data_IF_747148450011
#
_entry.id   IF_747148450011
#
_cell.length_a   1.000
_cell.length_b   1.000
_cell.length_c   1.000
_cell.angle_alpha   90.00
_cell.angle_beta   90.00
_cell.angle_gamma   90.00
#
_symmetry.space_group_name_H-M   'P 1'
#
loop_
_entity.id
_entity.type
_entity.pdbx_description
1 polymer ?
#
# COMPACT_ATOMS: atom_id res chain seq x y z
N UNK A 1 76.88 -13.03 34.47
CA UNK A 1 75.74 -12.51 35.23
C UNK A 1 75.14 -11.69 33.84
N UNK A 2 74.54 -12.11 32.72
CA UNK A 2 74.03 -11.30 31.89
C UNK A 2 72.67 -11.96 31.14
N UNK A 3 72.12 -13.01 31.19
CA UNK A 3 70.94 -13.77 31.12
C UNK A 3 69.67 -13.53 32.38
N UNK A 4 69.79 -12.73 32.81
CA UNK A 4 68.26 -12.04 34.06
C UNK A 4 67.86 -11.11 33.56
N UNK A 5 68.64 -10.03 32.53
CA UNK A 5 68.09 -8.50 31.64
C UNK A 5 66.91 -8.93 30.93
N UNK A 6 67.47 -10.51 29.82
CA UNK A 6 67.30 -10.57 28.17
C UNK A 6 65.53 -11.06 28.67
N UNK A 7 65.39 -11.92 29.89
CA UNK A 7 64.48 -12.71 29.94
C UNK A 7 63.30 -11.68 30.12
N UNK A 8 63.68 -10.90 31.34
CA UNK A 8 62.23 -9.48 31.32
C UNK A 8 61.77 -9.00 30.15
N UNK A 9 62.75 -8.54 29.30
CA UNK A 9 62.61 -7.30 28.36
C UNK A 9 61.72 -8.37 27.15
N UNK A 10 61.90 -9.72 27.14
CA UNK A 10 61.01 -10.32 26.42
C UNK A 10 59.54 -10.89 27.07
N UNK A 11 59.34 -10.64 28.39
CA UNK A 11 58.40 -10.84 28.67
C UNK A 11 57.42 -9.90 28.69
N UNK A 12 58.20 -8.13 28.96
CA UNK A 12 57.82 -6.91 28.73
C UNK A 12 57.12 -6.55 26.86
N UNK A 13 57.65 -6.97 26.36
CA UNK A 13 57.34 -7.12 24.79
C UNK A 13 55.62 -7.98 24.75
N UNK A 14 55.70 -8.61 25.29
CA UNK A 14 55.00 -9.67 24.99
C UNK A 14 53.45 -9.37 25.63
N UNK A 15 53.31 -8.50 26.64
CA UNK A 15 52.52 -7.92 27.30
C UNK A 15 52.20 -6.79 26.42
N UNK A 16 53.20 -5.78 25.93
CA UNK A 16 52.49 -4.87 24.85
C UNK A 16 51.86 -5.34 24.33
N UNK A 17 52.69 -6.46 23.09
CA UNK A 17 52.26 -6.88 21.30
C UNK A 17 50.28 -7.48 21.93
N UNK A 18 50.75 -8.60 23.07
CA UNK A 18 49.14 -8.56 23.54
C UNK A 18 48.12 -7.90 23.49
N UNK A 19 48.32 -6.56 24.28
CA UNK A 19 47.24 -5.37 24.64
C UNK A 19 47.25 -4.74 23.29
N UNK A 20 47.90 -4.39 22.66
CA UNK A 20 48.30 -4.11 21.06
C UNK A 20 47.44 -4.50 20.10
N UNK A 21 47.58 -5.92 19.61
CA UNK A 21 46.57 -6.60 19.11
C UNK A 21 45.49 -6.84 19.54
N UNK A 22 45.11 -6.78 20.61
CA UNK A 22 43.25 -6.96 21.06
C UNK A 22 42.88 -5.12 21.43
N UNK A 23 43.60 -3.96 21.14
CA UNK A 23 42.91 -2.88 20.97
C UNK A 23 42.91 -2.94 19.42
N UNK A 24 43.83 -3.22 18.26
CA UNK A 24 43.63 -3.19 17.01
C UNK A 24 42.27 -4.26 16.43
N UNK A 25 42.58 -5.36 16.73
CA UNK A 25 41.08 -6.10 16.64
C UNK A 25 39.85 -5.14 16.98
N UNK A 26 39.69 -4.89 18.44
CA UNK A 26 38.67 -3.82 18.35
C UNK A 26 38.54 -2.50 17.46
N UNK A 27 39.04 -1.99 17.22
CA UNK A 27 39.18 -1.06 16.58
C UNK A 27 38.84 -1.22 14.99
N UNK A 28 38.81 -2.50 14.29
CA UNK A 28 38.92 -2.95 13.54
C UNK A 28 37.18 -3.57 13.72
N UNK A 29 36.64 -4.31 14.03
CA UNK A 29 35.02 -4.54 14.58
C UNK A 29 34.50 -3.24 14.44
N UNK A 30 34.89 -1.79 15.37
CA UNK A 30 34.12 -0.94 14.94
C UNK A 30 34.29 -0.26 14.00
N UNK A 31 34.88 -0.04 13.56
CA UNK A 31 35.22 0.54 11.73
C UNK A 31 34.46 -0.44 10.55
N UNK A 32 34.03 -1.86 11.06
CA UNK A 32 33.32 -2.11 10.05
C UNK A 32 31.92 -2.12 10.35
N UNK A 33 31.27 -1.77 11.68
CA UNK A 33 29.98 -1.25 12.54
C UNK A 33 29.57 0.32 11.67
N UNK A 34 30.43 0.94 11.79
CA UNK A 34 30.42 2.28 11.42
C UNK A 34 30.32 2.20 9.66
N UNK A 35 30.91 1.24 9.23
CA UNK A 35 31.01 1.24 7.85
C UNK A 35 29.39 0.59 7.31
N UNK A 36 28.82 -0.36 8.01
CA UNK A 36 27.50 -0.83 7.71
C UNK A 36 26.63 0.06 8.34
N UNK A 37 26.84 0.60 9.35
CA UNK A 37 25.49 1.82 9.54
C UNK A 37 25.60 3.02 8.32
N UNK A 38 26.86 3.12 8.08
CA UNK A 38 26.88 4.26 6.59
C UNK A 38 25.93 3.78 5.30
N UNK A 39 26.32 2.42 5.23
CA UNK A 39 25.76 1.38 4.24
C UNK A 39 24.20 1.46 3.66
N UNK A 40 23.98 1.03 5.28
CA UNK A 40 22.04 1.29 5.66
C UNK A 40 21.85 2.20 5.71
N UNK A 41 22.51 3.49 6.22
CA UNK A 41 21.65 4.97 5.55
C UNK A 41 21.87 5.40 4.46
N UNK A 42 23.03 5.06 3.41
CA UNK A 42 22.64 5.10 2.20
C UNK A 42 21.41 4.29 1.96
N UNK A 43 21.62 3.25 1.93
CA UNK A 43 19.97 2.22 1.34
C UNK A 43 19.17 2.89 1.86
N UNK A 44 18.92 3.74 3.28
CA UNK A 44 17.70 4.12 3.55
C UNK A 44 16.89 5.17 2.39
N UNK A 45 18.27 6.30 2.20
CA UNK A 45 18.42 7.54 1.32
C UNK A 45 17.63 7.11 0.17
N UNK A 46 18.10 5.82 -0.66
CA UNK A 46 18.10 5.47 -2.16
C UNK A 46 16.54 4.91 -2.50
N UNK A 47 15.89 4.22 -0.87
CA UNK A 47 14.99 3.64 -1.01
C UNK A 47 13.38 4.94 -1.15
N UNK A 48 13.69 5.83 -0.40
CA UNK A 48 13.10 7.07 -0.71
C UNK A 48 12.77 7.86 -1.81
N UNK A 49 13.97 8.39 -2.50
CA UNK A 49 14.02 8.11 -4.11
C UNK A 49 12.90 7.51 -5.07
N UNK A 50 13.80 6.22 -4.97
CA UNK A 50 13.37 5.09 -5.45
C UNK A 50 11.60 5.49 -5.42
N UNK A 51 11.02 5.29 -4.38
CA UNK A 51 9.41 5.54 -4.00
C UNK A 51 9.09 6.30 -4.82
N UNK A 52 9.52 8.09 -4.94
CA UNK A 52 9.29 9.01 -5.50
C UNK A 52 9.79 8.54 -6.94
N UNK A 53 10.25 8.01 -7.81
CA UNK A 53 10.77 8.05 -8.96
C UNK A 53 9.73 6.67 -9.47
N UNK A 54 8.93 6.07 -8.82
CA UNK A 54 8.18 5.43 -9.36
C UNK A 54 6.40 5.78 -9.50
N UNK A 55 6.03 6.48 -8.43
CA UNK A 55 5.29 7.33 -8.42
C UNK A 55 5.52 8.49 -9.85
N UNK A 56 6.14 8.93 -9.77
CA UNK A 56 6.83 10.07 -11.05
C UNK A 56 6.70 9.18 -12.33
N UNK A 57 7.06 7.73 -12.38
CA UNK A 57 6.92 7.19 -13.64
C UNK A 57 5.20 6.64 -14.04
N UNK A 58 4.39 6.01 -12.76
CA UNK A 58 3.21 5.74 -12.49
C UNK A 58 1.98 6.52 -12.89
N UNK A 59 2.49 8.33 -12.35
CA UNK A 59 1.40 9.07 -13.14
C UNK A 59 1.93 9.64 -14.32
N UNK A 60 3.31 9.42 -14.97
CA UNK A 60 3.02 9.33 -16.59
C UNK A 60 2.69 7.68 -17.17
N UNK A 61 2.27 7.20 -16.48
CA UNK A 61 1.52 6.06 -17.19
C UNK A 61 2.56 4.82 -17.93
N UNK A 62 4.05 5.30 -17.05
CA UNK A 62 5.08 4.35 -18.07
C UNK A 62 5.77 3.34 -17.24
N UNK A 63 4.56 2.90 -16.50
CA UNK A 63 5.45 1.50 -15.54
C UNK A 63 5.64 0.26 -16.40
N UNK A 64 4.74 0.39 -17.32
CA UNK A 64 4.27 -1.00 -18.37
C UNK A 64 4.75 -0.15 -20.01
N UNK A 65 5.71 -1.06 -20.37
CA UNK A 65 6.02 -0.75 -21.73
C UNK A 65 4.46 -0.75 -22.56
N UNK A 66 4.66 0.80 -23.38
CA UNK A 66 3.70 0.94 -23.85
C UNK A 66 3.82 0.64 -25.74
N UNK A 67 2.94 0.45 -26.58
CA UNK A 67 2.95 -0.31 -27.35
C UNK A 67 2.49 0.79 -28.56
N UNK A 68 3.31 1.10 -29.36
CA UNK A 68 3.13 2.09 -30.23
C UNK A 68 2.63 2.18 -30.58
N UNK A 69 1.43 1.41 -31.14
CA UNK A 69 0.10 1.39 -31.84
C UNK A 69 -1.10 1.70 -31.32
N UNK A 70 -0.92 1.89 -30.15
CA UNK A 70 -1.85 1.90 -28.81
C UNK A 70 -3.13 2.53 -29.06
N UNK A 71 -4.28 2.33 -29.11
CA UNK A 71 -5.42 3.42 -29.43
C UNK A 71 -5.25 4.56 -28.50
N UNK A 72 -5.56 6.01 -28.72
CA UNK A 72 -5.65 6.90 -28.08
C UNK A 72 -6.36 6.44 -26.73
N UNK A 73 -6.79 6.72 -25.44
CA UNK A 73 -7.56 6.43 -24.20
C UNK A 73 -9.28 6.81 -24.99
N UNK A 74 -8.93 7.99 -25.60
CA UNK A 74 -10.23 8.84 -26.05
C UNK A 74 -11.08 7.93 -27.03
N UNK A 75 -10.63 7.26 -27.72
CA UNK A 75 -11.06 5.98 -28.78
C UNK A 75 -11.56 4.98 -28.01
N UNK A 76 -11.18 4.40 -26.76
CA UNK A 76 -11.12 3.32 -26.08
C UNK A 76 -12.39 3.47 -25.26
N UNK A 77 -12.36 4.85 -24.49
CA UNK A 77 -13.62 5.37 -23.83
C UNK A 77 -14.38 5.48 -24.69
N UNK A 78 -14.64 5.84 -25.95
CA UNK A 78 -15.52 5.82 -26.88
C UNK A 78 -16.47 4.67 -27.49
N UNK A 79 -15.21 3.76 -27.50
CA UNK A 79 -15.70 2.45 -27.55
C UNK A 79 -16.80 1.78 -26.66
N UNK A 80 -15.84 1.66 -25.23
CA UNK A 80 -16.39 1.54 -23.73
C UNK A 80 -17.68 1.93 -23.37
N UNK A 81 -18.17 3.82 -23.92
CA UNK A 81 -19.34 4.16 -23.29
C UNK A 81 -20.24 3.85 -24.93
N UNK A 82 -20.15 3.11 -25.88
CA UNK A 82 -20.76 3.37 -27.04
C UNK A 82 -21.42 1.37 -27.20
N UNK A 83 -20.24 0.63 -26.51
CA UNK A 83 -20.89 -0.72 -25.87
C UNK A 83 -21.29 -0.74 -24.75
N UNK A 84 -21.41 -0.07 -23.48
CA UNK A 84 -22.22 -0.01 -22.20
C UNK A 84 -23.43 0.85 -22.82
N UNK A 85 -24.21 1.82 -23.56
CA UNK A 85 -24.47 1.97 -24.20
C UNK A 85 -25.83 1.15 -25.30
N UNK A 86 -25.22 0.34 -25.78
CA UNK A 86 -25.64 -0.96 -26.20
C UNK A 86 -26.37 -2.21 -25.57
N UNK A 87 -25.47 -2.65 -24.22
CA UNK A 87 -25.51 -3.26 -23.41
C UNK A 87 -26.87 -2.93 -22.64
N UNK A 88 -27.05 -1.22 -22.20
CA UNK A 88 -28.37 -1.27 -21.67
C UNK A 88 -29.56 -1.35 -22.37
N UNK A 89 -29.30 -1.42 -23.91
CA UNK A 89 -30.54 -1.93 -24.96
C UNK A 89 -31.01 -3.37 -24.77
N UNK A 90 -29.79 -4.13 -24.67
CA UNK A 90 -30.17 -5.85 -24.99
C UNK A 90 -30.45 -6.02 -23.52
N UNK A 91 -30.28 -5.66 -22.29
CA UNK A 91 -30.50 -6.16 -21.03
C UNK A 91 -32.23 -6.30 -21.12
N UNK A 92 -32.96 -7.31 -20.47
CA UNK A 92 -34.16 -6.97 -20.58
C UNK A 92 -34.81 -6.02 -19.25
N UNK A 93 -35.72 -5.88 -19.45
CA UNK A 93 -36.29 -4.88 -18.40
C UNK A 93 -36.46 -4.90 -17.02
N UNK A 94 -36.52 -3.70 -16.72
CA UNK A 94 -35.72 -3.71 -14.82
C UNK A 94 -35.90 -4.70 -13.72
N UNK A 95 -37.68 -4.95 -14.21
CA UNK A 95 -38.15 -5.41 -12.70
C UNK A 95 -37.88 -6.00 -11.91
N UNK A 96 -36.55 -7.22 -12.47
CA UNK A 96 -36.08 -7.88 -11.70
C UNK A 96 -34.95 -7.38 -10.79
N UNK A 97 -33.94 -6.51 -11.50
CA UNK A 97 -32.91 -5.81 -11.15
C UNK A 97 -32.77 -4.50 -10.35
N UNK A 98 -34.05 -4.40 -10.52
CA UNK A 98 -34.99 -2.70 -9.31
C UNK A 98 -35.13 -3.41 -8.48
N UNK A 99 -35.91 -4.89 -8.10
CA UNK A 99 -36.21 -5.64 -6.77
C UNK A 99 -34.63 -5.46 -5.90
N UNK A 100 -34.06 -6.53 -6.75
CA UNK A 100 -32.61 -6.90 -6.38
C UNK A 100 -31.77 -5.48 -5.56
N UNK A 101 -31.86 -4.63 -6.14
CA UNK A 101 -31.00 -3.21 -6.17
C UNK A 101 -31.84 -2.68 -4.88
N UNK A 102 -33.17 -2.50 -4.90
CA UNK A 102 -33.76 -1.96 -3.63
C UNK A 102 -33.13 -2.75 -2.09
N UNK A 103 -33.25 -4.56 -2.40
CA UNK A 103 -32.72 -5.32 -1.64
C UNK A 103 -31.62 -5.07 -0.88
N UNK A 104 -30.77 -4.25 -2.14
CA UNK A 104 -29.09 -4.18 -1.87
C UNK A 104 -29.13 -2.34 -0.67
N UNK A 105 -30.23 -1.49 -1.02
CA UNK A 105 -30.18 -0.64 -0.65
C UNK A 105 -30.70 -0.68 0.88
N UNK A 106 -32.13 -1.51 1.03
CA UNK A 106 -32.68 -1.40 1.99
C UNK A 106 -31.83 -1.94 2.90
N UNK A 107 -30.73 -3.27 3.02
CA UNK A 107 -29.40 -3.50 3.47
C UNK A 107 -28.46 -2.54 3.63
N UNK A 108 -28.11 -1.82 3.18
CA UNK A 108 -27.24 -0.68 3.25
C UNK A 108 -27.94 0.39 4.16
N UNK A 109 -29.19 0.98 4.03
CA UNK A 109 -29.97 1.90 4.57
C UNK A 109 -29.82 0.99 7.00
N UNK A 110 -30.10 -0.41 6.44
CA UNK A 110 -30.17 -1.19 7.53
C UNK A 110 -29.10 -1.23 8.43
N UNK A 111 -28.02 -1.97 7.54
CA UNK A 111 -26.55 -1.90 8.41
C UNK A 111 -26.08 -0.62 9.01
N UNK A 112 -25.98 0.54 8.34
CA UNK A 112 -25.75 1.59 8.25
C UNK A 112 -26.00 2.08 9.87
N UNK A 113 -27.63 1.81 10.24
CA UNK A 113 -27.62 2.25 11.89
C UNK A 113 -26.69 1.85 12.40
N UNK A 114 -25.91 0.52 12.65
CA UNK A 114 -25.23 0.43 13.77
C UNK A 114 -23.76 0.13 13.21
N UNK A 115 -23.67 0.57 12.27
CA UNK A 115 -22.32 1.00 11.63
C UNK A 115 -21.68 1.98 12.76
N UNK A 116 -20.44 1.27 12.84
CA UNK A 116 -19.39 1.99 13.91
C UNK A 116 -18.18 3.70 13.52
N UNK A 117 -17.98 4.23 13.99
CA UNK A 117 -17.78 5.53 13.82
C UNK A 117 -16.41 5.46 12.73
N UNK A 118 -15.62 4.54 13.08
CA UNK A 118 -14.50 4.03 12.01
C UNK A 118 -14.93 3.45 10.52
N UNK A 119 -16.50 3.42 10.65
CA UNK A 119 -17.41 2.97 9.06
C UNK A 119 -16.72 1.26 9.13
N UNK A 120 -17.08 0.68 8.04
CA UNK A 120 -16.80 -0.85 7.36
C UNK A 120 -16.45 -1.26 6.39
N UNK A 121 -15.34 -1.73 5.81
CA UNK A 121 -14.66 -1.93 4.60
C UNK A 121 -16.23 -2.55 3.66
N UNK A 122 -15.36 -2.60 2.40
CA UNK A 122 -16.90 -3.51 1.64
C UNK A 122 -16.73 -4.58 1.85
N UNK A 123 -15.37 -5.35 1.92
CA UNK A 123 -15.67 -6.95 1.90
C UNK A 123 -15.88 -7.21 3.50
N UNK A 124 -16.46 -6.55 4.46
CA UNK A 124 -17.28 -6.79 5.34
C UNK A 124 -18.38 -6.76 5.07
N UNK A 125 -18.96 -5.62 4.19
CA UNK A 125 -20.21 -5.42 3.69
C UNK A 125 -20.65 -7.01 2.46
N UNK A 126 -19.97 -7.15 2.18
CA UNK A 126 -20.07 -8.18 0.79
C UNK A 126 -20.07 -9.49 1.68
N UNK A 127 -19.37 -9.83 2.57
CA UNK A 127 -19.41 -10.88 3.37
C UNK A 127 -20.59 -11.15 4.31
N UNK A 128 -21.84 -10.19 4.70
CA UNK A 128 -22.74 -10.22 5.06
C UNK A 128 -24.15 -10.10 4.14
N UNK A 129 -24.01 -9.71 3.34
CA UNK A 129 -24.98 -9.43 2.31
C UNK A 129 -24.67 -10.82 1.24
N UNK A 130 -26.06 -11.36 1.39
CA UNK A 130 -26.66 -12.59 0.52
C UNK A 130 -26.71 -12.67 -0.75
N UNK A 131 -26.74 -11.33 -1.32
CA UNK A 131 -27.10 -11.25 -2.56
C UNK A 131 -26.30 -11.07 -3.40
N UNK A 132 -26.03 -10.75 -4.77
CA UNK A 132 -25.55 -10.37 -5.91
C UNK A 132 -24.30 -9.63 -5.48
N UNK A 133 -22.90 -9.26 -5.66
CA UNK A 133 -21.81 -9.02 -5.83
C UNK A 133 -22.57 -7.28 -6.98
N UNK A 134 -22.84 -7.45 -7.97
CA UNK A 134 -23.03 -6.10 -8.86
C UNK A 134 -24.13 -5.15 -7.90
N UNK A 135 -24.84 -5.42 -7.39
CA UNK A 135 -25.96 -4.89 -6.99
C UNK A 135 -25.21 -3.84 -5.76
N UNK A 136 -24.84 -4.91 -4.91
CA UNK A 136 -24.39 -4.19 -3.66
C UNK A 136 -23.32 -3.15 -3.84
N UNK A 137 -22.53 -2.97 -4.72
CA UNK A 137 -21.73 -2.62 -5.65
C UNK A 137 -22.18 -1.23 -6.15
N UNK A 138 -23.28 -1.50 -7.21
CA UNK A 138 -24.13 -0.43 -7.41
C UNK A 138 -24.99 0.45 -5.84
N UNK A 139 -25.39 -0.32 -5.43
CA UNK A 139 -26.24 0.23 -4.37
C UNK A 139 -25.05 1.13 -3.46
N UNK A 140 -23.73 1.03 -2.89
CA UNK A 140 -22.54 1.86 -2.73
C UNK A 140 -21.82 2.41 -3.56
N UNK A 141 -22.05 2.38 -4.89
CA UNK A 141 -21.23 3.92 -5.66
C UNK A 141 -22.72 4.78 -5.69
N UNK A 142 -23.73 4.45 -5.65
CA UNK A 142 -24.93 5.33 -5.61
C UNK A 142 -25.05 6.32 -4.54
N UNK A 143 -24.71 6.09 -3.13
CA UNK A 143 -24.70 6.90 -1.83
C UNK A 143 -23.57 6.95 -1.94
N UNK A 144 -22.60 7.19 -2.48
CA UNK A 144 -21.27 8.01 -2.36
C UNK A 144 -21.52 8.96 -3.69
N UNK A 145 -22.37 8.78 -4.67
CA UNK A 145 -22.21 9.31 -6.14
C UNK A 145 -23.22 10.66 -6.18
N UNK A 146 -24.38 10.35 -5.69
CA UNK A 146 -25.61 10.72 -5.93
C UNK A 146 -25.57 12.39 -5.12
N UNK A 147 -26.45 13.50 -5.32
CA UNK A 147 -25.99 14.78 -5.24
C UNK A 147 -26.41 15.08 -3.35
N UNK A 148 -27.19 14.15 -2.90
CA UNK A 148 -26.67 13.83 -1.38
C UNK A 148 -26.24 12.82 -1.45
N UNK A 149 -24.99 13.07 -1.05
CA UNK A 149 -24.19 11.42 -0.78
C UNK A 149 -24.34 11.41 1.22
N UNK A 150 -24.70 10.27 0.74
CA UNK A 150 -24.94 9.22 2.42
C UNK A 150 -23.49 8.46 2.52
N UNK A 151 -22.63 8.31 2.15
CA UNK A 151 -21.67 7.45 2.83
C UNK A 151 -20.52 8.42 1.78
N UNK A 152 -19.17 8.01 2.52
CA UNK A 152 -17.86 8.81 2.13
C UNK A 152 -16.85 7.24 2.20
N UNK A 153 -15.96 7.66 1.26
CA UNK A 153 -14.78 6.47 1.14
C UNK A 153 -13.92 7.28 2.07
N UNK A 154 -13.14 6.55 2.96
CA UNK A 154 -11.90 6.94 3.54
C UNK A 154 -11.10 6.04 3.44
N UNK A 155 -9.40 6.56 3.19
CA UNK A 155 -8.62 4.83 3.38
C UNK A 155 -8.17 5.36 4.68
N UNK A 156 -8.36 4.56 5.64
CA UNK A 156 -7.52 4.37 7.04
C UNK A 156 -6.05 3.74 6.77
N UNK A 157 -5.39 4.53 6.88
CA UNK A 157 -3.79 4.57 6.69
C UNK A 157 -3.16 3.69 7.91
N UNK A 158 -3.89 3.05 8.99
CA UNK A 158 -3.40 2.49 9.80
C UNK A 158 -3.80 0.59 9.38
N UNK A 159 -4.65 0.64 8.77
CA UNK A 159 -5.39 -0.73 8.55
C UNK A 159 -4.54 -0.95 6.60
N UNK A 160 -4.42 -0.03 6.13
CA UNK A 160 -4.22 0.25 4.55
C UNK A 160 -5.22 0.08 4.28
N UNK A 161 -6.74 0.24 3.97
CA UNK A 161 -7.58 -0.31 3.53
C UNK A 161 -8.89 1.12 3.39
N UNK A 162 -9.44 0.62 2.55
CA UNK A 162 -10.67 1.62 2.23
C UNK A 162 -11.75 1.13 2.98
N UNK A 163 -12.31 2.57 3.71
CA UNK A 163 -13.32 2.41 4.94
C UNK A 163 -14.68 3.19 4.34
N UNK A 164 -16.06 2.74 4.27
CA UNK A 164 -17.15 3.35 3.80
C UNK A 164 -17.55 3.66 5.14
N UNK A 165 -17.45 5.31 5.27
CA UNK A 165 -18.52 6.13 6.74
C UNK A 165 -19.69 6.96 6.50
N UNK A 166 -20.20 7.09 7.12
CA UNK A 166 -21.58 7.85 6.93
C UNK A 166 -21.42 9.23 6.78
N UNK A 167 -21.62 10.02 5.72
CA UNK A 167 -21.28 11.03 5.15
C UNK A 167 -22.19 12.17 6.58
N UNK A 168 -21.08 12.57 7.23
CA UNK A 168 -22.12 13.73 8.46
C UNK A 168 -21.87 14.85 7.65
N UNK A 169 -23.08 15.69 7.24
CA UNK A 169 -23.34 16.80 6.89
C UNK A 169 -22.95 18.06 7.68
#
# INVERSE_FOLDING_TARGET
>A
MTGWRERQSARWSWWADWTRDRKSTRLSAFARIDRLAGEAKRALELVGRLDEAILAKAFRGVLVPQVENDEPAERLLARIRAERAAEAKEKPKPFRRKSAMLTAREFLKENMQNWPEEGVSFQDLRGEFRGNYDDLKEAVFASISDDEPTLQQVFDETRSLMMLRKHRR
#
